data_IF_152407651534
#
_entry.id   IF_152407651534
#
_cell.length_a   1.000
_cell.length_b   1.000
_cell.length_c   1.000
_cell.angle_alpha   90.00
_cell.angle_beta   90.00
_cell.angle_gamma   90.00
#
_symmetry.space_group_name_H-M   'P 1'
#
loop_
_entity.id
_entity.type
_entity.pdbx_description
1 polymer ?
#
# COMPACT_ATOMS: atom_id res chain seq x y z
N UNK A 1 28.14 -15.10 -36.02
CA UNK A 1 29.50 -14.82 -35.03
C UNK A 1 28.54 -14.23 -34.23
N UNK A 2 28.57 -14.54 -33.10
CA UNK A 2 27.62 -14.33 -31.75
C UNK A 2 28.47 -12.65 -31.25
N UNK A 3 27.34 -11.50 -31.43
CA UNK A 3 27.75 -10.14 -30.95
C UNK A 3 26.91 -10.76 -29.26
N UNK A 4 28.09 -10.12 -28.09
CA UNK A 4 27.65 -10.39 -26.88
C UNK A 4 27.39 -8.72 -26.28
N UNK A 5 26.17 -7.89 -25.86
CA UNK A 5 26.40 -6.92 -25.39
C UNK A 5 27.73 -7.21 -24.17
N UNK A 6 28.28 -6.39 -23.61
CA UNK A 6 28.81 -6.44 -22.33
C UNK A 6 28.63 -6.06 -21.09
N UNK A 7 27.37 -4.81 -21.45
CA UNK A 7 26.66 -4.01 -20.32
C UNK A 7 25.50 -5.48 -19.60
N UNK A 8 25.81 -5.25 -18.60
CA UNK A 8 24.46 -5.90 -18.32
C UNK A 8 23.37 -4.81 -17.67
N UNK A 9 22.07 -5.01 -18.07
CA UNK A 9 21.34 -3.95 -17.47
C UNK A 9 20.56 -4.54 -15.98
N UNK A 10 20.29 -3.41 -15.03
CA UNK A 10 19.97 -4.02 -13.72
C UNK A 10 18.40 -3.24 -14.00
N UNK A 11 17.52 -5.01 -13.18
CA UNK A 11 15.98 -4.90 -12.92
C UNK A 11 15.83 -4.94 -11.52
N UNK A 12 14.65 -4.38 -10.95
CA UNK A 12 14.29 -4.98 -9.88
C UNK A 12 12.78 -5.02 -9.66
N UNK A 13 12.00 -5.84 -9.06
CA UNK A 13 10.67 -6.17 -8.96
C UNK A 13 10.68 -6.60 -7.40
N UNK A 14 9.20 -6.69 -7.19
CA UNK A 14 8.86 -7.15 -5.94
C UNK A 14 8.27 -8.36 -5.93
N UNK A 15 8.34 -9.35 -5.00
CA UNK A 15 8.38 -10.84 -5.50
C UNK A 15 6.49 -11.16 -5.66
N UNK A 16 5.51 -10.13 -5.45
CA UNK A 16 4.48 -10.17 -6.01
C UNK A 16 3.98 -9.54 -7.71
N UNK A 17 4.96 -8.62 -7.53
CA UNK A 17 4.70 -8.15 -8.97
C UNK A 17 5.11 -8.39 -10.25
N UNK A 18 4.29 -8.62 -11.05
CA UNK A 18 4.55 -8.86 -12.89
C UNK A 18 5.63 -7.72 -13.38
N UNK A 19 6.72 -7.60 -13.73
CA UNK A 19 7.82 -6.72 -14.38
C UNK A 19 7.85 -7.07 -15.82
N UNK A 20 7.20 -6.26 -16.46
CA UNK A 20 7.21 -6.56 -17.97
C UNK A 20 8.50 -5.48 -18.37
N UNK A 21 9.38 -6.19 -19.14
CA UNK A 21 10.80 -5.70 -19.86
C UNK A 21 10.77 -5.90 -21.37
N UNK A 22 11.43 -5.35 -21.92
CA UNK A 22 11.84 -4.98 -22.74
C UNK A 22 13.30 -4.59 -23.66
N UNK A 23 13.65 -5.71 -24.33
CA UNK A 23 14.91 -5.38 -24.79
C UNK A 23 15.33 -5.14 -26.09
N UNK A 24 16.03 -4.44 -26.60
CA UNK A 24 15.90 -3.71 -27.75
C UNK A 24 17.47 -3.97 -28.38
N UNK A 25 17.47 -4.59 -29.48
CA UNK A 25 19.16 -5.03 -29.94
C UNK A 25 19.40 -3.98 -30.71
N UNK A 26 19.28 -2.48 -31.16
CA UNK A 26 18.95 -1.55 -32.37
C UNK A 26 20.48 -1.56 -32.26
N UNK A 27 21.74 -1.11 -31.55
CA UNK A 27 22.95 -1.16 -31.41
C UNK A 27 23.87 -2.29 -32.27
N UNK A 28 23.08 -3.25 -32.08
CA UNK A 28 23.98 -4.78 -32.16
C UNK A 28 23.36 -5.27 -33.79
N UNK A 29 22.37 -4.99 -33.99
CA UNK A 29 21.62 -5.47 -35.56
C UNK A 29 22.34 -4.23 -36.97
N UNK A 30 22.94 -4.74 -37.70
CA UNK A 30 22.93 -4.14 -38.86
C UNK A 30 21.97 -3.74 -39.41
N UNK A 31 22.12 -2.18 -40.10
CA UNK A 31 21.20 -1.42 -40.70
C UNK A 31 20.18 -2.26 -41.47
N UNK A 32 19.87 -2.79 -41.43
CA UNK A 32 18.93 -3.89 -42.62
C UNK A 32 18.48 -5.47 -41.94
N UNK A 33 19.17 -5.42 -40.74
CA UNK A 33 18.92 -6.86 -39.98
C UNK A 33 17.81 -6.55 -39.07
N UNK A 34 16.79 -7.46 -39.52
CA UNK A 34 15.52 -7.89 -38.25
C UNK A 34 15.69 -9.43 -37.33
N UNK A 35 15.04 -8.79 -36.19
CA UNK A 35 15.15 -9.80 -35.56
C UNK A 35 13.72 -10.89 -35.47
N UNK A 36 14.42 -12.37 -35.44
CA UNK A 36 13.12 -13.17 -36.09
C UNK A 36 12.86 -13.57 -34.99
N UNK A 37 13.44 -14.30 -34.01
CA UNK A 37 12.76 -14.94 -33.07
C UNK A 37 13.86 -14.73 -31.65
N UNK A 38 13.16 -14.65 -30.21
CA UNK A 38 13.97 -14.77 -29.08
C UNK A 38 14.02 -15.85 -28.12
N UNK A 39 14.84 -15.84 -27.24
CA UNK A 39 14.79 -17.01 -26.18
C UNK A 39 15.46 -16.24 -25.00
N UNK A 40 14.55 -16.24 -23.79
CA UNK A 40 14.81 -15.94 -22.80
C UNK A 40 15.23 -16.89 -21.81
N UNK A 41 15.98 -17.04 -20.63
CA UNK A 41 16.31 -17.93 -19.99
C UNK A 41 16.87 -16.63 -18.44
N UNK A 42 16.61 -17.77 -17.49
CA UNK A 42 16.76 -17.16 -16.26
C UNK A 42 17.10 -18.56 -15.16
N UNK A 43 18.10 -18.01 -14.55
CA UNK A 43 18.87 -18.66 -13.23
C UNK A 43 19.00 -17.77 -12.09
N UNK A 44 18.88 -18.54 -10.88
CA UNK A 44 19.14 -18.50 -9.29
C UNK A 44 20.82 -18.35 -9.28
N UNK A 45 21.05 -18.08 -7.87
CA UNK A 45 21.99 -17.75 -7.66
C UNK A 45 23.13 -18.97 -7.28
N UNK A 46 22.46 -19.89 -7.51
CA UNK A 46 23.04 -21.43 -7.46
C UNK A 46 23.23 -22.03 -8.66
N UNK A 47 22.81 -21.40 -10.18
CA UNK A 47 22.58 -21.74 -11.66
C UNK A 47 21.66 -22.80 -11.75
N UNK A 48 20.27 -22.64 -10.95
CA UNK A 48 19.11 -23.60 -11.52
C UNK A 48 18.31 -22.33 -12.28
N UNK A 49 17.91 -23.15 -13.57
CA UNK A 49 17.33 -22.61 -14.12
C UNK A 49 15.75 -22.53 -13.48
N UNK A 50 15.37 -21.24 -13.77
CA UNK A 50 13.78 -21.21 -13.27
C UNK A 50 12.75 -20.45 -14.73
N UNK A 51 13.31 -20.53 -15.34
CA UNK A 51 12.62 -20.23 -17.24
C UNK A 51 11.29 -20.79 -16.98
N UNK A 52 11.37 -21.47 -17.01
CA UNK A 52 9.50 -21.92 -16.83
C UNK A 52 8.49 -21.71 -15.63
N UNK A 53 9.13 -21.10 -14.60
CA UNK A 53 8.26 -20.60 -13.59
C UNK A 53 8.47 -19.10 -13.21
N UNK A 54 9.32 -18.38 -13.75
CA UNK A 54 9.32 -16.96 -13.65
C UNK A 54 9.01 -16.25 -15.09
N UNK A 55 9.34 -16.97 -16.38
CA UNK A 55 9.58 -15.86 -17.56
C UNK A 55 8.20 -16.40 -17.95
N UNK A 56 7.81 -15.17 -19.20
CA UNK A 56 6.33 -16.05 -19.86
C UNK A 56 7.72 -15.80 -21.10
N UNK A 57 6.89 -16.70 -22.05
CA UNK A 57 7.64 -17.22 -23.72
C UNK A 57 7.77 -15.39 -24.01
N UNK A 58 9.01 -14.71 -24.58
CA UNK A 58 9.46 -14.04 -25.61
C UNK A 58 8.26 -13.62 -26.51
N UNK A 59 7.51 -12.19 -26.76
CA UNK A 59 7.15 -11.74 -27.86
C UNK A 59 8.00 -11.02 -28.98
N UNK A 60 8.25 -11.18 -29.91
CA UNK A 60 9.37 -10.37 -31.02
C UNK A 60 8.55 -9.44 -31.72
N UNK A 61 9.44 -8.32 -31.93
CA UNK A 61 8.35 -7.11 -32.16
C UNK A 61 9.73 -6.28 -32.99
N UNK A 62 10.51 -6.80 -33.99
CA UNK A 62 11.65 -6.28 -34.18
C UNK A 62 11.83 -4.26 -33.97
N UNK A 63 12.68 -4.13 -33.59
CA UNK A 63 14.01 -4.70 -33.75
C UNK A 63 13.95 -4.80 -31.80
N UNK A 64 13.20 -5.50 -30.96
CA UNK A 64 12.77 -5.89 -29.63
C UNK A 64 12.05 -6.69 -29.38
N UNK A 65 12.60 -7.25 -28.33
CA UNK A 65 11.74 -8.33 -27.47
C UNK A 65 11.16 -8.24 -26.41
N UNK A 66 9.79 -8.62 -26.05
CA UNK A 66 9.25 -8.70 -24.78
C UNK A 66 8.88 -9.68 -24.05
N UNK A 67 9.05 -9.89 -22.90
CA UNK A 67 8.65 -10.90 -22.08
C UNK A 67 8.30 -10.44 -20.55
N UNK A 68 7.34 -11.04 -19.47
CA UNK A 68 7.84 -10.71 -18.04
C UNK A 68 8.04 -11.75 -17.10
N UNK A 69 8.62 -11.06 -16.09
CA UNK A 69 9.03 -11.70 -14.68
C UNK A 69 8.41 -11.75 -13.81
N UNK A 70 7.47 -12.98 -12.96
CA UNK A 70 6.26 -13.06 -12.48
C UNK A 70 6.47 -13.48 -10.96
N UNK A 71 7.44 -14.20 -10.56
CA UNK A 71 7.69 -15.11 -9.46
C UNK A 71 9.15 -14.31 -9.18
N UNK A 72 9.56 -15.24 -7.74
CA UNK A 72 11.01 -15.64 -7.40
C UNK A 72 10.97 -15.33 -6.10
N UNK A 73 11.92 -15.84 -5.63
CA UNK A 73 12.70 -15.57 -3.82
C UNK A 73 12.99 -14.34 -3.26
N UNK A 74 12.43 -14.10 -2.34
CA UNK A 74 13.13 -12.96 -1.77
C UNK A 74 14.56 -12.36 -1.12
N UNK A 75 14.96 -11.37 -1.94
CA UNK A 75 16.66 -11.34 -1.03
C UNK A 75 17.97 -12.22 -2.35
N UNK A 76 17.13 -13.06 -3.12
CA UNK A 76 17.77 -14.01 -4.52
C UNK A 76 18.28 -13.08 -5.35
N UNK A 77 19.12 -12.88 -6.37
CA UNK A 77 19.45 -12.25 -7.15
C UNK A 77 19.65 -13.33 -8.36
N UNK A 78 18.71 -13.08 -9.73
CA UNK A 78 18.56 -14.05 -10.88
C UNK A 78 19.44 -13.27 -11.93
N UNK A 79 20.12 -14.22 -12.72
CA UNK A 79 20.91 -13.57 -13.73
C UNK A 79 19.74 -14.34 -14.96
N UNK A 80 19.30 -13.34 -16.36
CA UNK A 80 18.76 -13.37 -17.36
C UNK A 80 19.41 -13.38 -18.29
N UNK A 81 19.38 -14.07 -19.18
CA UNK A 81 19.78 -14.21 -20.52
C UNK A 81 18.67 -14.35 -21.64
N UNK A 82 19.16 -12.92 -22.74
CA UNK A 82 18.00 -13.21 -23.36
C UNK A 82 19.06 -12.93 -24.95
N UNK A 83 18.44 -14.16 -25.72
CA UNK A 83 19.40 -14.44 -27.02
C UNK A 83 18.39 -14.39 -28.38
N UNK A 84 18.64 -13.33 -28.64
CA UNK A 84 17.97 -12.69 -30.14
C UNK A 84 18.47 -13.28 -31.72
N UNK A 85 17.50 -14.21 -32.20
CA UNK A 85 18.20 -14.61 -33.93
C UNK A 85 17.70 -13.93 -34.64
N UNK A 86 18.61 -12.97 -35.46
CA UNK A 86 18.20 -12.27 -36.91
C UNK A 86 18.43 -12.68 -37.83
N UNK A 87 18.18 -12.18 -39.37
CA UNK A 87 18.04 -12.43 -40.33
C UNK A 87 19.50 -13.14 -40.94
N UNK A 88 20.15 -12.61 -40.68
CA UNK A 88 21.65 -13.00 -41.02
C UNK A 88 22.69 -14.10 -40.59
N UNK A 89 21.43 -14.86 -39.95
CA UNK A 89 22.40 -15.78 -38.99
C UNK A 89 23.25 -15.12 -37.99
N UNK A 90 22.74 -14.09 -37.36
CA UNK A 90 23.36 -13.06 -36.29
C UNK A 90 22.87 -13.44 -35.02
N UNK A 91 23.51 -13.66 -34.31
CA UNK A 91 22.85 -14.32 -32.59
C UNK A 91 23.38 -13.49 -32.00
N UNK A 92 22.25 -12.16 -31.06
CA UNK A 92 22.68 -11.36 -30.11
C UNK A 92 22.36 -12.00 -28.74
N UNK A 93 23.06 -11.54 -27.82
CA UNK A 93 22.74 -12.14 -26.01
C UNK A 93 22.89 -10.95 -25.76
N UNK A 94 21.99 -10.53 -24.76
CA UNK A 94 21.50 -9.79 -23.70
C UNK A 94 21.80 -10.13 -22.39
N UNK A 95 22.29 -9.58 -21.46
CA UNK A 95 22.42 -10.24 -20.06
C UNK A 95 21.36 -8.87 -18.97
N UNK A 96 20.23 -9.58 -18.12
CA UNK A 96 19.90 -8.83 -17.15
C UNK A 96 19.81 -9.39 -15.75
N UNK A 97 20.57 -8.47 -14.80
CA UNK A 97 20.39 -8.93 -13.54
C UNK A 97 18.68 -8.52 -12.80
N UNK A 98 18.34 -9.50 -12.31
CA UNK A 98 16.83 -9.16 -11.69
C UNK A 98 17.54 -9.53 -10.00
N UNK A 99 17.26 -8.16 -9.17
CA UNK A 99 16.86 -8.66 -7.86
C UNK A 99 15.41 -8.74 -7.59
N UNK A 100 15.03 -9.42 -6.70
CA UNK A 100 13.65 -9.60 -6.49
C UNK A 100 13.35 -9.01 -3.96
N UNK A 101 12.73 -8.13 -4.39
CA UNK A 101 12.54 -7.61 -3.02
C UNK A 101 10.80 -8.24 -2.33
N UNK A 102 10.80 -8.07 -1.47
CA UNK A 102 10.13 -8.72 -0.21
C UNK A 102 8.68 -7.49 -0.59
N UNK A 103 7.71 -7.60 -0.76
CA UNK A 103 6.27 -7.11 -0.73
C UNK A 103 5.65 -6.50 0.71
N UNK A 104 5.08 -5.55 0.59
CA UNK A 104 4.82 -4.57 1.45
C UNK A 104 3.11 -5.36 1.83
N UNK A 105 2.66 -5.17 2.96
CA UNK A 105 1.69 -5.60 3.40
C UNK A 105 1.11 -4.67 3.95
N UNK A 106 -0.19 -4.08 4.05
CA UNK A 106 -1.29 -3.00 4.81
C UNK A 106 -1.44 -3.91 5.69
N UNK A 107 -1.26 -3.25 7.19
CA UNK A 107 -2.40 -3.76 8.02
C UNK A 107 -3.08 -3.13 8.73
N UNK A 108 -4.79 -2.95 8.59
CA UNK A 108 -5.48 -2.03 9.08
C UNK A 108 -6.37 -2.58 9.88
N UNK A 109 -6.05 -3.61 10.79
CA UNK A 109 -6.61 -3.80 11.77
C UNK A 109 -6.57 -2.52 13.22
N UNK A 110 -7.46 -2.12 13.25
CA UNK A 110 -7.88 -0.92 14.56
C UNK A 110 -7.37 -1.35 15.41
N UNK A 111 -5.91 -0.80 16.04
CA UNK A 111 -5.54 -0.56 17.47
C UNK A 111 -5.16 -2.44 17.95
N UNK A 112 -4.22 -2.56 16.47
CA UNK A 112 -3.01 -3.78 16.23
C UNK A 112 -1.86 -3.13 16.31
N UNK A 113 -0.97 -3.60 17.34
CA UNK A 113 0.46 -2.71 17.10
C UNK A 113 1.23 -3.18 16.33
N UNK A 114 0.83 -3.56 15.30
CA UNK A 114 1.73 -4.00 13.36
C UNK A 114 0.62 -2.90 12.53
N UNK A 115 -0.60 -2.26 13.20
CA UNK A 115 -0.91 -1.46 11.61
C UNK A 115 0.40 -0.36 11.41
N UNK A 116 -0.58 -0.48 10.29
CA UNK A 116 0.43 1.10 9.13
C UNK A 116 -0.46 1.69 8.37
N UNK A 117 -1.68 1.32 8.22
CA UNK A 117 -2.67 2.23 7.65
C UNK A 117 -3.47 1.85 8.02
N UNK A 118 -4.94 3.22 7.52
CA UNK A 118 -6.24 3.05 8.19
C UNK A 118 -7.27 2.80 7.04
N UNK A 119 -6.87 2.28 5.97
CA UNK A 119 -7.25 1.97 4.27
C UNK A 119 -6.56 0.79 4.13
N UNK A 120 -7.67 -0.23 3.36
CA UNK A 120 -7.02 -0.73 2.70
C UNK A 120 -6.63 -0.71 1.51
N UNK A 121 -6.18 -1.49 0.29
CA UNK A 121 -5.79 -0.80 -1.17
C UNK A 121 -6.96 -1.04 -1.84
N UNK A 122 -7.84 -1.59 -2.05
CA UNK A 122 -8.92 -1.93 -2.42
C UNK A 122 -10.50 -0.61 -2.38
N UNK A 123 -10.28 -0.12 -0.92
CA UNK A 123 -10.20 0.64 -0.22
C UNK A 123 -10.62 2.41 -1.10
N UNK A 124 -8.77 2.20 -1.05
CA UNK A 124 -7.98 3.77 -1.72
C UNK A 124 -8.27 3.61 -3.12
N UNK A 125 -8.24 2.23 -3.96
CA UNK A 125 -8.43 2.63 -5.15
C UNK A 125 -10.25 3.06 -5.56
N UNK A 126 -11.15 2.39 -4.68
CA UNK A 126 -12.42 2.58 -4.65
C UNK A 126 -12.65 4.28 -4.83
N UNK A 127 -11.61 4.43 -3.71
CA UNK A 127 -12.39 6.29 -3.01
C UNK A 127 -11.58 6.62 -4.41
N UNK A 128 -10.49 6.73 -4.57
CA UNK A 128 -9.42 8.00 -5.70
C UNK A 128 -10.41 7.84 -6.91
N UNK A 129 -10.48 6.45 -7.54
CA UNK A 129 -11.57 6.80 -8.65
C UNK A 129 -12.56 7.02 -8.85
N UNK A 130 -13.71 7.02 -7.58
CA UNK A 130 -14.76 7.54 -7.82
C UNK A 130 -15.08 8.46 -7.02
N UNK A 131 -14.14 8.87 -5.97
CA UNK A 131 -14.33 10.29 -5.70
C UNK A 131 -13.62 11.50 -6.06
N UNK A 132 -12.17 11.30 -6.34
CA UNK A 132 -10.68 11.95 -7.19
C UNK A 132 -10.91 12.12 -8.74
N UNK A 133 -11.51 11.23 -9.56
CA UNK A 133 -11.87 11.51 -10.80
C UNK A 133 -10.82 10.71 -11.45
N UNK A 134 -10.11 9.89 -10.84
CA UNK A 134 -8.83 8.89 -11.51
C UNK A 134 -7.59 9.78 -11.87
N UNK A 135 -6.71 10.07 -10.81
CA UNK A 135 -5.63 10.72 -11.15
C UNK A 135 -4.65 9.76 -12.16
N UNK A 136 -4.14 10.34 -13.10
CA UNK A 136 -3.04 9.60 -14.15
C UNK A 136 -2.62 8.85 -13.24
N UNK A 137 -1.65 9.73 -12.34
CA UNK A 137 -0.20 9.46 -11.09
C UNK A 137 -0.22 8.18 -10.54
N UNK A 138 -1.79 8.05 -9.92
CA UNK A 138 -1.81 7.09 -9.25
C UNK A 138 -2.37 5.82 -9.84
N UNK A 139 -3.04 5.86 -11.73
CA UNK A 139 -3.15 4.32 -11.96
C UNK A 139 -2.16 4.42 -12.22
N UNK A 140 -1.14 4.84 -12.88
CA UNK A 140 0.14 4.32 -13.26
C UNK A 140 1.55 4.00 -12.12
N UNK A 141 1.36 4.18 -10.86
CA UNK A 141 1.96 3.34 -9.79
C UNK A 141 1.76 2.09 -9.87
N UNK A 142 2.63 1.23 -9.24
CA UNK A 142 2.67 -0.35 -9.39
C UNK A 142 1.66 -0.33 -8.20
N UNK A 143 1.42 -1.60 -7.65
CA UNK A 143 0.89 -2.10 -6.63
C UNK A 143 1.50 -1.53 -5.09
N UNK A 144 2.69 -2.08 -5.24
CA UNK A 144 3.19 -1.68 -4.09
C UNK A 144 3.79 -0.19 -3.96
N UNK A 145 3.76 0.60 -5.20
CA UNK A 145 4.11 1.66 -5.19
C UNK A 145 3.25 2.44 -4.53
N UNK A 146 1.94 2.21 -4.44
CA UNK A 146 0.41 2.60 -3.95
C UNK A 146 0.37 2.44 -2.48
N UNK A 147 1.25 1.27 -2.04
CA UNK A 147 1.02 0.79 -0.87
C UNK A 147 1.59 1.35 0.06
N UNK A 148 3.27 1.47 -0.46
CA UNK A 148 4.03 2.98 0.90
C UNK A 148 3.23 4.06 0.39
N UNK A 149 3.01 4.30 -0.60
CA UNK A 149 2.60 5.56 -0.47
C UNK A 149 1.27 5.94 0.44
N UNK A 150 0.18 4.87 0.76
CA UNK A 150 -0.49 4.59 2.00
C UNK A 150 -0.15 4.84 3.13
N UNK A 151 1.05 3.92 3.41
CA UNK A 151 2.11 3.84 4.48
C UNK A 151 2.36 5.77 4.91
N UNK A 152 3.39 6.32 4.17
CA UNK A 152 3.76 7.04 4.42
C UNK A 152 2.66 8.43 4.58
N UNK A 153 1.24 8.36 3.79
CA UNK A 153 0.50 9.32 4.13
C UNK A 153 -0.03 9.04 5.55
N UNK A 154 -0.41 7.75 5.74
CA UNK A 154 -0.73 7.21 7.63
C UNK A 154 -0.11 7.95 8.42
N UNK A 155 1.19 7.98 7.86
CA UNK A 155 2.75 8.34 9.28
C UNK A 155 2.32 9.78 9.22
N UNK A 156 1.99 10.76 8.03
CA UNK A 156 2.15 12.32 8.16
C UNK A 156 1.10 12.35 8.55
N UNK A 157 -0.40 11.84 8.40
CA UNK A 157 -1.41 12.07 9.66
C UNK A 157 -1.45 12.22 10.85
N UNK A 158 -0.85 10.77 11.57
CA UNK A 158 -0.50 10.23 12.73
C UNK A 158 0.71 11.87 13.37
N UNK A 159 1.46 12.11 13.14
CA UNK A 159 2.11 13.44 13.27
C UNK A 159 1.10 14.76 14.03
N UNK A 160 -0.24 15.02 13.66
CA UNK A 160 -1.09 15.16 13.85
C UNK A 160 -1.35 15.34 15.92
N UNK A 161 -1.41 16.51 16.44
CA UNK A 161 -1.82 16.64 17.49
C UNK A 161 -3.24 16.60 18.04
N UNK A 162 -3.84 15.42 18.17
CA UNK A 162 -4.88 14.57 18.10
C UNK A 162 -6.15 14.97 19.85
N UNK A 163 -7.40 15.17 19.76
CA UNK A 163 -8.00 15.03 20.74
C UNK A 163 -7.83 13.78 21.60
N UNK A 164 -8.11 13.72 22.84
CA UNK A 164 -7.87 12.20 23.73
C UNK A 164 -6.40 11.28 23.89
N UNK A 165 -6.89 9.93 24.17
CA UNK A 165 -5.50 9.17 24.25
C UNK A 165 -5.76 8.36 23.31
N UNK A 166 -4.76 7.52 22.99
CA UNK A 166 -4.78 6.45 22.43
C UNK A 166 -5.46 5.16 23.40
N UNK A 167 -6.21 4.40 22.00
CA UNK A 167 -6.99 3.31 23.32
C UNK A 167 -6.60 2.26 23.88
N UNK A 168 -5.29 1.63 22.99
CA UNK A 168 -4.63 0.84 23.75
C UNK A 168 -2.66 2.27 23.77
N UNK A 169 -1.98 1.71 25.23
CA UNK A 169 -0.98 2.31 25.03
C UNK A 169 0.11 1.64 23.88
N UNK A 170 0.18 0.62 23.56
CA UNK A 170 1.04 -0.39 22.53
C UNK A 170 0.29 0.04 21.36
N UNK A 171 -1.03 0.89 21.13
CA UNK A 171 -0.84 0.90 19.14
C UNK A 171 -0.17 1.88 18.81
N UNK A 172 0.66 1.44 17.35
CA UNK A 172 1.33 2.35 16.79
C UNK A 172 0.39 3.72 15.99
N UNK A 173 -0.99 3.28 15.51
CA UNK A 173 -1.32 4.45 14.62
C UNK A 173 -2.01 5.26 16.34
N UNK A 174 -2.52 6.34 15.38
CA UNK A 174 -3.12 7.08 16.68
C UNK A 174 -4.20 7.26 16.68
N UNK A 175 -5.62 6.41 15.73
CA UNK A 175 -6.98 5.55 16.17
C UNK A 175 -6.33 3.94 16.21
N UNK A 176 -7.27 3.58 16.72
CA UNK A 176 -8.68 4.50 17.82
C UNK A 176 -8.11 4.99 18.95
N UNK A 177 -9.27 6.04 19.31
CA UNK A 177 -9.03 6.53 20.40
C UNK A 177 -10.37 6.24 21.40
N UNK A 178 -9.38 6.96 23.11
CA UNK A 178 -10.16 6.12 24.21
C UNK A 178 -11.68 6.61 24.32
N UNK A 179 -12.31 7.57 23.06
CA UNK A 179 -13.65 7.66 23.05
C UNK A 179 -14.15 6.60 21.93
N UNK A 180 -13.31 5.55 21.08
CA UNK A 180 -14.01 5.13 20.09
C UNK A 180 -14.97 4.02 20.51
N UNK A 181 -16.44 4.06 19.67
CA UNK A 181 -17.26 3.29 20.39
C UNK A 181 -16.76 1.33 20.04
N UNK A 182 -17.12 1.28 21.06
CA UNK A 182 -16.65 -0.75 21.14
C UNK A 182 -17.76 -1.12 21.78
N UNK A 183 -17.47 -2.99 21.31
CA UNK A 183 -18.32 -3.91 21.88
C UNK A 183 -18.03 -4.63 22.48
N UNK A 184 -17.96 -5.28 23.89
CA UNK A 184 -17.31 -6.16 24.99
C UNK A 184 -18.33 -6.47 25.37
N UNK A 185 -17.65 -8.60 25.49
CA UNK A 185 -18.32 -9.44 26.40
C UNK A 185 -17.86 -10.50 25.68
N UNK A 186 -18.31 -11.67 26.16
CA UNK A 186 -17.72 -13.22 25.79
C UNK A 186 -18.25 -13.73 24.51
N UNK A 187 -17.72 -14.55 23.72
CA UNK A 187 -18.23 -15.58 22.50
C UNK A 187 -19.14 -16.24 22.95
N UNK A 188 -20.65 -15.78 21.99
CA UNK A 188 -21.72 -17.33 22.06
C UNK A 188 -21.38 -17.67 20.75
N UNK A 189 -22.37 -19.34 21.13
CA UNK A 189 -23.11 -19.90 20.24
C UNK A 189 -23.73 -19.68 19.09
N UNK A 190 -23.11 -19.89 17.78
CA UNK A 190 -22.50 -20.93 17.01
C UNK A 190 -20.96 -20.40 17.49
N UNK A 191 -19.82 -21.07 17.37
CA UNK A 191 -18.64 -20.71 17.78
C UNK A 191 -17.71 -22.09 16.69
N UNK A 192 -17.15 -20.65 15.87
CA UNK A 192 -16.51 -21.13 14.47
C UNK A 192 -14.78 -20.61 14.92
N UNK A 193 -13.56 -21.14 13.74
CA UNK A 193 -12.69 -20.29 13.62
C UNK A 193 -13.15 -18.96 12.95
N UNK A 194 -14.04 -18.94 12.53
CA UNK A 194 -14.26 -17.32 11.88
C UNK A 194 -15.54 -16.73 12.09
N UNK A 195 -16.18 -16.80 13.70
CA UNK A 195 -17.20 -16.56 13.72
C UNK A 195 -17.39 -16.82 15.30
N UNK A 196 -18.15 -16.29 15.79
CA UNK A 196 -19.07 -16.23 17.40
C UNK A 196 -20.08 -15.53 17.10
N UNK A 197 -21.44 -16.16 18.15
CA UNK A 197 -22.54 -15.38 18.74
C UNK A 197 -22.54 -14.08 19.43
N UNK A 198 -22.75 -12.72 19.30
CA UNK A 198 -22.77 -11.85 20.46
C UNK A 198 -24.55 -11.02 20.20
N UNK A 199 -24.92 -10.95 21.25
CA UNK A 199 -26.27 -10.18 21.17
C UNK A 199 -26.23 -8.96 20.87
N UNK A 200 -25.37 -7.95 21.03
CA UNK A 200 -25.17 -6.91 20.70
C UNK A 200 -24.88 -6.22 19.29
N UNK A 201 -24.84 -6.88 18.29
CA UNK A 201 -24.60 -6.92 17.33
C UNK A 201 -25.84 -6.74 16.25
N UNK A 202 -26.89 -5.54 16.36
CA UNK A 202 -27.96 -6.19 16.13
C UNK A 202 -28.45 -5.16 15.21
N UNK A 203 -28.96 -5.29 13.91
CA UNK A 203 -30.11 -4.24 13.23
C UNK A 203 -30.81 -4.38 12.33
N UNK A 204 -31.25 -3.57 11.98
CA UNK A 204 -32.81 -4.21 10.54
C UNK A 204 -32.44 -3.20 9.38
N UNK A 205 -31.21 -2.61 8.71
CA UNK A 205 -31.52 -2.48 7.74
C UNK A 205 -30.05 -2.14 6.71
N UNK A 206 -30.20 -2.04 5.41
CA UNK A 206 -28.62 -1.70 4.66
C UNK A 206 -28.03 -0.55 4.58
N UNK A 207 -27.22 -0.12 4.46
CA UNK A 207 -26.49 0.38 3.31
C UNK A 207 -26.01 2.06 3.91
N UNK A 208 -25.65 2.51 5.27
CA UNK A 208 -24.65 3.66 5.02
C UNK A 208 -23.53 3.75 6.69
N UNK A 209 -22.27 4.49 6.27
CA UNK A 209 -21.51 4.70 7.11
C UNK A 209 -22.41 5.59 8.19
N UNK A 210 -22.68 4.96 9.57
CA UNK A 210 -23.72 5.51 10.89
C UNK A 210 -24.99 5.54 10.18
N UNK A 211 -25.46 4.16 9.35
CA UNK A 211 -26.77 4.21 9.71
C UNK A 211 -27.10 3.59 11.39
N UNK A 212 -27.89 3.16 11.62
CA UNK A 212 -28.50 3.18 13.26
C UNK A 212 -29.31 1.26 13.07
N UNK A 213 -28.47 0.62 11.91
CA UNK A 213 -28.68 -0.18 10.95
C UNK A 213 -27.08 -0.92 10.78
N UNK A 214 -25.99 -1.99 11.57
CA UNK A 214 -25.61 -2.62 11.33
C UNK A 214 -24.92 -2.93 9.83
N UNK A 215 -23.36 -2.59 9.41
CA UNK A 215 -22.41 -3.82 9.95
C UNK A 215 -21.59 -3.07 10.34
N UNK A 216 -20.65 -3.58 11.61
CA UNK A 216 -19.04 -3.11 12.38
C UNK A 216 -18.38 -3.79 10.77
N UNK A 217 -18.41 -3.98 9.66
CA UNK A 217 -17.84 -4.19 8.78
C UNK A 217 -16.90 -3.58 8.56
N UNK A 218 -15.47 -3.89 8.43
CA UNK A 218 -13.62 -3.14 8.37
C UNK A 218 -13.84 -2.69 9.49
N UNK A 219 -14.22 -3.18 10.80
CA UNK A 219 -14.59 -2.96 12.12
C UNK A 219 -12.70 -4.29 12.85
N UNK A 220 -12.58 -4.10 13.61
CA UNK A 220 -11.77 -5.10 14.25
C UNK A 220 -12.38 -5.92 15.36
N UNK A 221 -12.09 -7.19 15.43
CA UNK A 221 -12.39 -8.11 16.92
C UNK A 221 -11.07 -7.98 17.72
N UNK A 222 -10.59 -8.01 18.73
CA UNK A 222 -9.74 -8.19 19.93
C UNK A 222 -10.12 -9.10 20.63
N UNK A 223 -9.53 -10.16 20.50
CA UNK A 223 -9.22 -11.62 21.61
C UNK A 223 -8.83 -11.09 23.26
N UNK A 224 -9.21 -10.68 24.01
CA UNK A 224 -8.63 -10.54 25.16
C UNK A 224 -8.24 -11.11 26.65
N UNK A 225 -8.88 -12.20 25.93
CA UNK A 225 -8.76 -13.05 27.46
C UNK A 225 -9.00 -14.68 25.91
N UNK A 226 -8.88 -15.88 27.49
CA UNK A 226 -8.26 -17.20 26.93
C UNK A 226 -8.48 -17.72 25.31
N UNK A 227 -8.69 -18.68 24.80
CA UNK A 227 -7.80 -18.86 23.50
C UNK A 227 -9.45 -18.34 22.34
N UNK A 228 -8.70 -17.92 21.01
CA UNK A 228 -7.39 -17.85 21.12
C UNK A 228 -6.52 -16.00 21.60
N UNK A 229 -5.93 -15.98 22.21
CA UNK A 229 -5.56 -14.73 23.19
C UNK A 229 -4.87 -13.67 22.01
N UNK A 230 -5.07 -12.66 22.63
CA UNK A 230 -4.30 -11.37 21.44
C UNK A 230 -3.98 -11.68 20.20
N UNK A 231 -5.45 -12.55 19.77
CA UNK A 231 -5.90 -12.79 18.20
C UNK A 231 -6.61 -11.72 17.75
N UNK A 232 -5.70 -10.83 17.17
CA UNK A 232 -6.90 -9.13 16.46
C UNK A 232 -7.28 -9.61 15.16
N UNK A 233 -8.48 -9.80 14.63
CA UNK A 233 -9.10 -9.48 13.14
C UNK A 233 -10.12 -8.56 12.86
N UNK A 234 -9.97 -8.49 11.04
CA UNK A 234 -10.64 -7.85 10.94
C UNK A 234 -12.34 -8.32 10.37
N UNK A 235 -13.56 -7.57 11.04
CA UNK A 235 -15.01 -7.82 10.78
C UNK A 235 -15.20 -7.99 9.41
N UNK A 236 -15.18 -9.48 8.87
CA UNK A 236 -15.81 -9.41 7.24
C UNK A 236 -17.25 -9.55 6.86
N UNK A 237 -18.34 -9.74 8.09
CA UNK A 237 -19.97 -9.50 8.33
C UNK A 237 -20.07 -9.74 9.63
N UNK A 238 -21.29 -9.58 9.71
CA UNK A 238 -22.25 -9.93 10.54
C UNK A 238 -23.75 -10.39 10.09
N UNK A 239 -24.08 -11.79 10.80
CA UNK A 239 -25.63 -11.83 10.47
C UNK A 239 -26.70 -11.42 11.25
N UNK A 240 -27.87 -10.21 11.33
CA UNK A 240 -28.74 -10.28 11.96
C UNK A 240 -29.54 -10.88 12.83
N UNK A 241 -29.63 -11.93 11.90
CA UNK A 241 -30.88 -12.53 12.09
C UNK A 241 -30.32 -14.02 13.41
N UNK A 242 -29.36 -14.14 13.11
CA UNK A 242 -28.52 -15.24 14.17
C UNK A 242 -27.33 -14.40 15.04
N UNK A 243 -27.63 -13.02 14.83
CA UNK A 243 -26.43 -12.25 15.54
C UNK A 243 -25.00 -13.02 15.43
N UNK A 244 -24.36 -13.62 14.82
CA UNK A 244 -23.51 -14.18 14.75
C UNK A 244 -22.19 -12.91 13.89
N UNK A 245 -21.19 -12.90 14.30
CA UNK A 245 -20.18 -11.96 13.47
C UNK A 245 -19.52 -13.27 13.11
N UNK A 246 -18.53 -12.62 11.66
CA UNK A 246 -17.91 -13.47 11.00
C UNK A 246 -16.57 -12.25 10.55
N UNK A 247 -15.24 -13.17 11.00
CA UNK A 247 -13.78 -12.35 10.54
C UNK A 247 -13.77 -12.88 9.22
N UNK A 248 -12.81 -11.50 8.57
CA UNK A 248 -12.05 -11.92 7.57
C UNK A 248 -11.33 -12.85 7.55
N UNK A 249 -9.92 -13.07 8.28
CA UNK A 249 -9.29 -14.17 8.32
C UNK A 249 -9.46 -15.03 9.58
N UNK A 250 -9.83 -16.49 9.45
CA UNK A 250 -9.35 -17.29 10.79
C UNK A 250 -8.94 -16.96 11.66
N UNK A 251 -9.41 -17.13 13.28
CA UNK A 251 -8.59 -17.24 14.33
C UNK A 251 -7.72 -18.30 14.39
N UNK A 252 -6.69 -18.13 15.11
CA UNK A 252 -5.47 -19.11 15.24
C UNK A 252 -6.65 -20.45 15.84
N UNK A 253 -7.34 -20.31 17.06
CA UNK A 253 -8.13 -21.54 17.01
C UNK A 253 -8.84 -20.93 17.41
N UNK A 254 -10.52 -22.22 17.42
CA UNK A 254 -11.74 -21.73 17.93
C UNK A 254 -12.05 -21.20 19.11
N UNK A 255 -12.83 -19.76 19.14
CA UNK A 255 -13.15 -19.39 20.19
C UNK A 255 -13.94 -20.11 20.76
N UNK A 256 -13.80 -19.92 22.41
CA UNK A 256 -15.17 -20.98 23.12
C UNK A 256 -15.86 -19.91 24.28
N UNK A 257 -16.69 -20.12 24.77
CA UNK A 257 -17.56 -19.42 25.72
C UNK A 257 -17.27 -18.54 26.71
N UNK A 258 -15.53 -18.60 27.01
CA UNK A 258 -15.13 -18.25 28.24
C UNK A 258 -14.00 -17.28 27.65
N UNK A 259 -14.21 -16.99 26.28
CA UNK A 259 -13.39 -16.36 25.13
C UNK A 259 -13.55 -14.75 24.87
N UNK A 260 -12.75 -13.73 25.92
CA UNK A 260 -13.68 -12.20 25.91
C UNK A 260 -13.11 -11.82 24.74
N UNK A 261 -13.79 -10.38 24.39
CA UNK A 261 -13.66 -9.72 22.91
C UNK A 261 -13.92 -8.52 23.42
N UNK A 262 -13.04 -7.90 22.64
CA UNK A 262 -13.60 -6.21 21.94
C UNK A 262 -13.41 -6.17 20.88
N UNK A 263 -14.74 -5.58 20.77
CA UNK A 263 -14.89 -5.46 18.96
C UNK A 263 -14.97 -3.38 18.75
N UNK A 264 -14.42 -3.04 17.82
CA UNK A 264 -14.29 -1.78 17.59
C UNK A 264 -15.47 -1.43 16.18
N UNK A 265 -16.18 -0.45 15.86
CA UNK A 265 -16.40 0.24 15.11
C UNK A 265 -15.06 0.52 13.75
N UNK A 266 -16.12 0.33 12.98
CA UNK A 266 -15.19 0.44 11.83
C UNK A 266 -14.72 2.14 11.93
N UNK A 267 -13.66 2.46 11.46
CA UNK A 267 -12.80 3.80 11.68
C UNK A 267 -13.58 4.57 10.78
N UNK A 268 -14.06 5.89 10.92
CA UNK A 268 -14.71 7.06 10.48
C UNK A 268 -14.34 7.60 9.41
N UNK A 269 -14.84 7.52 7.89
CA UNK A 269 -14.62 7.55 6.50
C UNK A 269 -13.80 8.81 6.02
N UNK A 270 -14.18 9.84 7.00
CA UNK A 270 -13.33 10.76 6.98
C UNK A 270 -11.50 10.76 7.24
N UNK A 271 -11.29 9.93 8.45
CA UNK A 271 -9.54 9.51 8.58
C UNK A 271 -9.36 8.92 7.23
N UNK A 272 -10.03 7.66 6.67
CA UNK A 272 -9.88 7.10 5.62
C UNK A 272 -9.59 7.95 4.44
N UNK A 273 -10.66 8.80 4.14
CA UNK A 273 -10.69 9.78 3.16
C UNK A 273 -9.23 10.69 3.31
N UNK A 274 -8.72 11.06 4.13
CA UNK A 274 -7.89 11.88 4.61
C UNK A 274 -6.54 11.26 4.10
N UNK A 275 -6.87 10.11 4.46
CA UNK A 275 -5.11 8.90 4.15
C UNK A 275 -4.99 9.19 2.80
N UNK A 276 -5.87 8.85 2.01
CA UNK A 276 -6.07 8.91 0.38
C UNK A 276 -6.03 10.25 -0.38
N UNK A 277 -6.45 11.36 0.15
CA UNK A 277 -5.83 12.94 -0.11
C UNK A 277 -4.47 13.29 0.30
N UNK A 278 -3.99 12.54 1.77
CA UNK A 278 -2.29 12.46 1.57
C UNK A 278 -1.99 11.82 0.69
N UNK A 279 -2.25 10.76 0.37
CA UNK A 279 -1.47 10.02 -0.67
C UNK A 279 -1.72 10.32 -1.89
N UNK A 280 -2.44 10.93 -2.27
CA UNK A 280 -2.08 12.10 -3.82
C UNK A 280 -1.69 13.01 -3.24
N UNK A 281 -1.62 13.83 -2.26
CA UNK A 281 -0.53 15.21 -2.65
C UNK A 281 0.78 14.82 -2.35
N UNK A 282 1.19 14.14 -1.48
CA UNK A 282 2.31 13.18 -1.71
C UNK A 282 3.00 12.62 -2.88
N UNK A 283 2.10 12.04 -3.45
CA UNK A 283 2.20 11.71 -5.31
C UNK A 283 2.88 13.07 -6.40
N UNK A 284 1.64 14.07 -5.78
CA UNK A 284 1.58 14.91 -7.00
C UNK A 284 3.01 15.95 -6.58
N UNK A 285 3.18 16.26 -5.39
CA UNK A 285 4.11 16.62 -4.68
C UNK A 285 5.96 16.16 -4.97
N UNK A 286 5.75 15.00 -5.24
CA UNK A 286 6.76 13.85 -5.42
C UNK A 286 7.84 14.12 -6.54
N UNK A 287 8.04 15.31 -7.11
CA UNK A 287 8.12 14.97 -8.36
C UNK A 287 8.52 16.25 -9.15
N UNK A 288 8.59 17.78 -8.61
CA UNK A 288 8.61 18.86 -8.81
C UNK A 288 9.78 19.31 -8.10
N UNK A 289 10.38 20.20 -9.37
CA UNK A 289 11.77 20.96 -8.85
C UNK A 289 10.85 22.29 -8.83
N UNK A 290 10.05 22.61 -8.02
CA UNK A 290 9.24 24.03 -8.04
C UNK A 290 9.84 24.48 -6.75
N UNK A 291 9.59 25.89 -6.86
CA UNK A 291 9.89 27.17 -5.57
C UNK A 291 9.05 27.10 -4.73
N UNK A 292 7.62 26.10 -5.13
CA UNK A 292 6.91 25.70 -3.99
C UNK A 292 7.82 24.59 -2.88
N UNK A 293 8.41 23.74 -3.84
CA UNK A 293 8.30 22.69 -2.68
C UNK A 293 10.20 23.29 -1.76
N UNK A 294 10.71 23.94 -2.20
CA UNK A 294 11.60 24.74 -1.74
C UNK A 294 10.90 25.51 -0.56
N UNK A 295 10.14 26.23 -0.61
CA UNK A 295 9.33 26.84 0.22
C UNK A 295 8.52 26.00 1.40
N UNK A 296 7.77 25.06 0.96
CA UNK A 296 7.15 23.86 1.78
C UNK A 296 8.42 22.83 2.11
N UNK A 297 9.79 22.86 1.58
CA UNK A 297 10.91 21.97 2.50
C UNK A 297 11.11 22.98 3.63
N UNK A 298 11.58 24.43 3.47
CA UNK A 298 11.50 25.19 4.85
C UNK A 298 13.03 25.69 4.20
N UNK A 299 13.71 25.43 3.05
CA UNK A 299 14.96 26.55 2.32
C UNK A 299 14.31 28.11 2.63
N UNK A 300 15.25 28.93 3.63
CA UNK A 300 15.07 30.04 3.70
C UNK A 300 16.00 30.43 2.60
N UNK A 301 16.64 30.46 1.64
CA UNK A 301 17.27 30.61 0.69
C UNK A 301 17.59 29.81 -0.32
N UNK A 302 17.14 29.88 -1.73
CA UNK A 302 17.47 29.26 -3.23
C UNK A 302 18.06 30.48 -3.89
N UNK A 303 19.23 29.38 -4.80
CA UNK A 303 19.88 29.97 -6.00
C UNK A 303 19.93 29.03 -6.97
N UNK A 304 19.05 29.43 -8.22
CA UNK A 304 18.52 28.97 -9.15
C UNK A 304 19.05 30.04 -10.30
N UNK A 305 20.33 29.68 -10.74
CA UNK A 305 21.28 29.86 -11.92
C UNK A 305 21.59 31.42 -11.17
N UNK A 306 21.25 32.41 -12.34
CA UNK A 306 21.45 33.49 -11.90
C UNK A 306 20.35 34.54 -11.20
N UNK A 307 19.32 33.62 -10.90
CA UNK A 307 18.09 34.02 -9.75
C UNK A 307 17.94 33.68 -8.12
N UNK A 308 18.40 34.80 -7.39
CA UNK A 308 18.25 34.26 -6.12
C UNK A 308 16.71 34.52 -5.45
N UNK A 309 16.34 33.83 -4.68
CA UNK A 309 14.82 34.29 -3.77
C UNK A 309 15.10 33.79 -2.29
N UNK A 310 14.62 35.18 -1.66
CA UNK A 310 14.92 34.93 -0.29
C UNK A 310 13.38 34.87 0.10
N UNK A 311 13.01 33.75 1.00
CA UNK A 311 11.95 33.64 1.65
C UNK A 311 11.59 34.11 2.97
N UNK A 312 10.58 34.91 3.61
CA UNK A 312 10.67 35.94 4.35
C UNK A 312 10.62 35.09 5.74
N UNK A 313 11.36 34.95 6.81
CA UNK A 313 11.56 34.63 7.76
C UNK A 313 10.75 35.01 8.92
N UNK A 314 9.94 33.48 9.40
CA UNK A 314 8.85 33.94 10.42
C UNK A 314 7.64 32.95 10.12
N UNK A 315 7.69 32.21 9.86
CA UNK A 315 6.39 31.07 9.48
C UNK A 315 7.17 29.53 10.06
N UNK A 316 7.28 28.86 10.98
CA UNK A 316 7.53 27.77 11.11
C UNK A 316 7.01 26.62 10.21
N UNK A 317 7.11 25.86 9.59
CA UNK A 317 7.41 24.61 8.65
C UNK A 317 6.23 23.34 8.94
N UNK A 318 5.25 23.77 8.36
CA UNK A 318 3.73 23.84 8.64
C UNK A 318 3.41 23.99 7.11
N UNK A 319 3.12 22.93 5.88
CA UNK A 319 3.03 21.53 6.22
C UNK A 319 3.15 20.36 4.93
N UNK A 320 3.92 19.34 5.49
CA UNK A 320 3.86 18.28 4.21
C UNK A 320 2.39 17.60 4.20
N UNK A 321 1.34 18.42 4.49
CA UNK A 321 -0.35 17.64 4.72
C UNK A 321 -0.84 18.49 3.38
N UNK A 322 -1.88 17.41 2.99
CA UNK A 322 -2.98 17.87 2.44
C UNK A 322 -3.77 19.12 3.04
N UNK A 323 -4.17 20.38 2.28
CA UNK A 323 -5.39 20.93 2.92
C UNK A 323 -6.60 20.33 3.33
N UNK A 324 -7.39 19.26 2.07
CA UNK A 324 -8.43 18.45 2.55
C UNK A 324 -8.28 17.47 3.72
N UNK A 325 -7.16 16.90 3.69
CA UNK A 325 -6.83 15.53 4.76
C UNK A 325 -6.91 16.59 5.95
N UNK A 326 -6.38 17.83 5.96
CA UNK A 326 -6.40 18.15 7.14
C UNK A 326 -8.04 18.83 7.53
N UNK A 327 -8.79 19.51 6.70
CA UNK A 327 -10.28 19.37 7.21
C UNK A 327 -10.60 18.52 7.43
N UNK A 328 -10.76 17.31 6.41
CA UNK A 328 -10.95 15.84 7.25
C UNK A 328 -10.67 16.00 8.51
N UNK A 329 -9.78 16.38 9.05
CA UNK A 329 -8.71 15.13 10.27
C UNK A 329 -9.61 16.57 11.72
N UNK A 330 -10.00 17.84 11.08
CA UNK A 330 -10.08 18.90 11.76
C UNK A 330 -11.10 18.42 12.89
N UNK A 331 -11.64 17.78 13.17
CA UNK A 331 -12.88 17.14 14.11
C UNK A 331 -11.91 17.11 15.35
N UNK A 332 -10.63 15.74 14.62
CA UNK A 332 -9.96 14.92 15.67
C UNK A 332 -9.04 16.01 16.36
N UNK A 333 -8.35 17.26 15.47
CA UNK A 333 -7.34 18.05 16.15
C UNK A 333 -7.46 18.91 16.72
N UNK A 334 -6.55 18.61 18.09
CA UNK A 334 -6.58 19.73 19.12
C UNK A 334 -6.26 21.05 18.57
N UNK A 335 -7.50 21.65 18.55
CA UNK A 335 -7.23 22.95 18.12
C UNK A 335 -6.41 24.21 19.52
N UNK A 336 -5.53 24.96 19.21
CA UNK A 336 -4.70 25.91 19.64
C UNK A 336 -5.24 27.03 19.78
N UNK A 337 -6.06 27.30 21.00
CA UNK A 337 -6.75 29.02 21.14
C UNK A 337 -5.92 29.72 20.90
N UNK A 338 -5.40 30.68 20.22
CA UNK A 338 -4.71 31.88 19.98
C UNK A 338 -5.07 32.66 21.16
N UNK A 339 -4.93 32.70 22.41
CA UNK A 339 -5.58 33.97 22.82
C UNK A 339 -4.80 35.20 22.35
N UNK A 340 -5.33 36.03 21.76
CA UNK A 340 -4.70 37.60 21.30
C UNK A 340 -4.76 38.10 22.77
N UNK A 341 -3.89 38.60 23.24
CA UNK A 341 -3.29 39.54 24.17
C UNK A 341 -3.53 41.00 23.59
N UNK A 342 -4.78 40.76 24.34
CA UNK A 342 -5.11 42.82 23.78
C UNK A 342 -4.16 43.56 24.35
#
# INVERSE_FOLDING_TARGET
MAKMDFESDYIWKFINETKYTTVTFINDLDTEATLLSCLASIWDSSGISKTASMLSSPTVTSPSAEFSITKGTIGETYELKVTGFASASAVHIHKIICEVFDSISLNTKLGDPAANSYVTLPEANTYIRNVLGHPNKWDTLSVEGRKRLLIEACRDIDRFNFLGVRYYDNQILEFPRNDHDTITGNCGTPLTNTGFKHANFTSDTYGSYKSNTNYWKYGAVHITLATPLNDIRVIGGNNITTNVVTVASAFTATPTTNTTFIAFEPLDTKIKSAQCHQALYILENSGGDTLQNYKDSGANYVKIGDTEVRFKEGLSSRSSISQEARKLLSPWIRKDKKVLRG
#
